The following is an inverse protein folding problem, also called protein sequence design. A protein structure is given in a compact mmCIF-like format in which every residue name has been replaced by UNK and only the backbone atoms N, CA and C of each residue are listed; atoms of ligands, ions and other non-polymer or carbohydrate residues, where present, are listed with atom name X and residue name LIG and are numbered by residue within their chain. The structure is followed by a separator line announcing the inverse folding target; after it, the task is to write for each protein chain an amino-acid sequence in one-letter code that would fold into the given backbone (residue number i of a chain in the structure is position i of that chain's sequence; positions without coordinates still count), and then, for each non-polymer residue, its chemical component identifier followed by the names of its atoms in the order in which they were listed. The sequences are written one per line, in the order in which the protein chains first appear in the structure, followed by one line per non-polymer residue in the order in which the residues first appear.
data_IF_843140595103
#
_entry.id   IF_843140595103
#
_cell.length_a   1.000
_cell.length_b   1.000
_cell.length_c   1.000
_cell.angle_alpha   90.00
_cell.angle_beta   90.00
_cell.angle_gamma   90.00
#
_symmetry.space_group_name_H-M   'P 1'
#
loop_
_entity.id
_entity.type
_entity.pdbx_description
1 polymer ?
#
# COMPACT_ATOMS: atom_id res chain seq x y z
N UNK A 1 36.45 -2.67 -47.06
CA UNK A 1 36.50 -2.59 -45.86
C UNK A 1 37.10 -1.73 -45.39
N UNK A 2 37.01 -0.22 -44.99
CA UNK A 2 37.98 0.55 -44.54
C UNK A 2 37.26 2.27 -44.46
N UNK A 3 35.94 2.38 -44.12
CA UNK A 3 34.92 3.51 -44.04
C UNK A 3 33.88 3.54 -42.75
N UNK A 4 34.14 2.73 -41.98
CA UNK A 4 32.91 2.37 -40.92
C UNK A 4 33.78 3.07 -39.84
N UNK A 5 34.65 3.16 -39.37
CA UNK A 5 35.81 3.73 -38.43
C UNK A 5 35.84 5.29 -38.37
N UNK A 6 35.37 5.58 -39.19
CA UNK A 6 35.91 7.25 -38.97
C UNK A 6 34.38 7.70 -38.69
N UNK A 7 33.13 7.29 -38.72
CA UNK A 7 31.69 7.97 -38.29
C UNK A 7 31.57 7.47 -36.77
N UNK A 8 32.20 6.43 -36.17
CA UNK A 8 32.10 6.75 -34.87
C UNK A 8 33.15 7.79 -34.34
N UNK A 9 33.59 7.96 -34.40
CA UNK A 9 35.12 8.51 -33.81
C UNK A 9 34.49 10.50 -34.00
N UNK A 10 33.68 10.58 -35.20
CA UNK A 10 33.25 11.85 -35.44
C UNK A 10 32.29 12.54 -34.04
N UNK A 11 30.78 10.83 -33.89
CA UNK A 11 30.00 11.01 -32.89
C UNK A 11 30.27 11.44 -31.48
N UNK A 12 31.75 10.90 -31.04
CA UNK A 12 32.35 11.08 -30.13
C UNK A 12 33.37 11.96 -29.50
N UNK A 13 33.18 13.32 -30.63
CA UNK A 13 33.98 13.90 -30.47
C UNK A 13 32.83 14.97 -30.46
N UNK A 14 31.66 15.21 -31.14
CA UNK A 14 30.66 15.72 -30.77
C UNK A 14 29.98 15.93 -29.37
N UNK A 15 30.13 14.60 -28.89
CA UNK A 15 29.43 14.65 -26.87
C UNK A 15 30.16 15.12 -26.31
N UNK A 16 31.56 14.96 -26.71
CA UNK A 16 32.46 15.92 -25.65
C UNK A 16 32.25 17.12 -25.55
N UNK A 17 32.06 17.96 -26.90
CA UNK A 17 31.79 19.31 -26.96
C UNK A 17 30.48 19.64 -26.22
N UNK A 18 29.91 19.52 -26.03
CA UNK A 18 28.50 19.22 -25.51
C UNK A 18 28.69 19.62 -23.81
N UNK A 19 29.53 18.58 -23.48
CA UNK A 19 29.86 18.26 -21.76
C UNK A 19 31.45 19.40 -21.55
N UNK A 20 31.74 20.32 -22.17
CA UNK A 20 33.38 20.73 -22.32
C UNK A 20 32.78 22.48 -22.01
N UNK A 21 31.50 23.17 -22.32
CA UNK A 21 31.20 24.21 -22.50
C UNK A 21 30.36 24.47 -21.43
N UNK A 22 30.91 24.93 -20.20
CA UNK A 22 29.68 26.15 -19.69
C UNK A 22 30.47 25.83 -17.95
N UNK A 23 31.45 26.45 -17.68
CA UNK A 23 31.82 26.53 -15.92
C UNK A 23 30.30 27.31 -15.46
N UNK A 24 29.32 26.88 -14.72
CA UNK A 24 28.41 27.04 -14.04
C UNK A 24 29.00 28.14 -12.70
N UNK A 25 29.46 28.96 -12.95
CA UNK A 25 30.08 29.87 -11.64
C UNK A 25 29.04 29.26 -10.49
N UNK A 26 29.24 28.55 -9.65
CA UNK A 26 28.58 28.20 -8.12
C UNK A 26 28.20 29.01 -7.74
N UNK A 27 27.29 30.06 -7.90
CA UNK A 27 26.90 31.46 -7.41
C UNK A 27 26.68 30.59 -5.59
N UNK A 28 27.56 31.04 -4.99
CA UNK A 28 27.51 30.42 -3.28
C UNK A 28 26.42 30.64 -3.03
N UNK A 29 25.36 29.65 -2.86
CA UNK A 29 24.19 29.22 -2.00
C UNK A 29 24.20 29.90 -0.72
N UNK A 30 23.45 31.28 -0.56
CA UNK A 30 23.56 32.08 0.55
C UNK A 30 22.08 30.69 1.29
N UNK A 31 22.63 30.06 1.73
CA UNK A 31 21.83 29.20 2.97
C UNK A 31 21.02 30.12 4.23
N UNK A 32 21.83 30.89 4.83
CA UNK A 32 20.81 31.92 5.68
C UNK A 32 19.94 32.41 4.64
N UNK A 33 19.84 32.89 3.50
CA UNK A 33 18.62 33.58 2.82
C UNK A 33 17.77 32.54 2.67
N UNK A 34 18.08 31.28 2.21
CA UNK A 34 17.22 29.95 2.06
C UNK A 34 16.58 30.04 3.35
N UNK A 35 16.82 29.71 4.67
CA UNK A 35 16.62 29.25 5.60
C UNK A 35 15.36 30.42 6.12
N UNK A 36 15.98 32.15 5.75
CA UNK A 36 15.43 32.95 6.62
C UNK A 36 14.14 33.07 5.74
N UNK A 37 13.95 32.69 4.26
CA UNK A 37 12.78 32.54 3.40
C UNK A 37 11.81 31.53 3.75
N UNK A 38 12.38 30.57 3.85
CA UNK A 38 11.42 29.54 4.78
C UNK A 38 10.65 29.74 6.45
N UNK A 39 11.38 30.21 7.45
CA UNK A 39 10.83 30.86 8.53
C UNK A 39 10.07 31.75 8.38
N UNK A 40 9.74 32.64 7.19
CA UNK A 40 9.01 33.61 7.06
C UNK A 40 7.46 33.62 6.31
N UNK A 41 7.52 32.31 5.96
CA UNK A 41 6.20 31.46 5.79
C UNK A 41 5.31 30.38 6.75
N UNK A 42 6.21 30.12 7.74
CA UNK A 42 5.85 29.44 8.89
C UNK A 42 5.60 29.78 9.80
N UNK A 43 5.29 31.09 10.39
CA UNK A 43 4.36 31.85 11.43
C UNK A 43 3.46 32.37 11.23
N UNK A 44 2.44 31.22 11.15
CA UNK A 44 0.94 31.17 10.93
C UNK A 44 0.64 31.28 13.00
N UNK A 45 0.45 32.85 12.86
CA UNK A 45 -0.41 33.41 13.81
C UNK A 45 -1.18 32.25 14.93
N UNK A 46 -0.06 31.79 15.82
CA UNK A 46 -0.45 30.96 17.38
C UNK A 46 -0.65 32.20 18.22
N UNK A 47 -1.29 33.08 17.65
CA UNK A 47 -1.86 34.12 19.38
C UNK A 47 -3.52 34.00 19.31
N UNK A 48 -4.13 33.34 20.39
CA UNK A 48 -5.57 33.67 20.49
C UNK A 48 -6.05 31.95 20.87
N UNK A 49 -6.81 31.83 22.03
CA UNK A 49 -7.44 30.93 22.15
C UNK A 49 -7.15 29.69 23.55
N UNK A 50 -6.72 29.61 24.92
CA UNK A 50 -7.65 30.60 25.53
C UNK A 50 -8.52 29.26 26.36
N UNK A 51 -7.85 28.14 27.47
CA UNK A 51 -8.72 28.28 27.97
C UNK A 51 -10.29 27.32 27.56
N UNK A 52 -10.57 26.44 28.44
CA UNK A 52 -11.82 25.87 29.30
C UNK A 52 -11.69 24.41 29.31
N UNK A 53 -11.07 23.95 30.78
CA UNK A 53 -11.61 23.17 31.65
C UNK A 53 -12.80 22.82 32.21
N UNK A 54 -13.14 21.49 31.95
CA UNK A 54 -14.44 20.32 32.78
C UNK A 54 -14.08 19.64 33.32
N UNK A 55 -13.80 18.80 34.51
CA UNK A 55 -13.68 17.76 34.67
C UNK A 55 -14.80 17.24 35.09
N UNK A 56 -15.18 15.89 34.40
CA UNK A 56 -16.27 15.78 35.31
C UNK A 56 -15.79 14.19 35.79
N UNK A 57 -15.83 14.13 37.20
CA UNK A 57 -15.24 13.53 38.20
C UNK A 57 -16.70 12.35 38.96
N UNK A 58 -16.83 11.27 39.36
CA UNK A 58 -17.50 10.48 39.96
C UNK A 58 -18.03 9.48 38.93
N UNK A 59 -18.20 7.86 39.67
CA UNK A 59 -18.89 6.73 39.74
C UNK A 59 -18.37 5.55 39.91
N UNK A 60 -17.56 5.53 41.06
CA UNK A 60 -17.47 4.44 41.81
C UNK A 60 -18.52 3.32 42.51
N UNK A 61 -19.11 2.54 41.60
CA UNK A 61 -20.04 0.95 41.89
C UNK A 61 -19.28 0.38 42.30
N UNK A 62 -18.81 0.30 43.71
CA UNK A 62 -18.62 -1.05 44.70
C UNK A 62 -19.65 -1.79 45.39
N UNK A 63 -20.61 -2.74 44.88
CA UNK A 63 -21.03 -3.59 45.66
C UNK A 63 -20.90 -4.61 45.18
N UNK A 64 -20.80 -6.05 46.04
CA UNK A 64 -20.64 -6.40 47.81
C UNK A 64 -20.84 -7.93 47.35
N UNK A 65 -20.57 -8.55 48.09
CA UNK A 65 -20.38 -9.84 49.08
C UNK A 65 -20.66 -10.98 48.35
N UNK A 66 -20.75 -11.94 48.69
CA UNK A 66 -21.29 -13.26 49.39
C UNK A 66 -22.04 -14.37 48.66
N UNK A 67 -21.54 -15.41 47.67
CA UNK A 67 -22.49 -16.58 47.74
C UNK A 67 -22.33 -17.76 47.25
N UNK A 68 -21.87 -18.92 48.33
CA UNK A 68 -21.33 -20.39 47.99
C UNK A 68 -22.40 -21.24 47.58
N UNK A 69 -21.56 -21.91 46.89
CA UNK A 69 -22.23 -23.27 46.60
C UNK A 69 -22.83 -23.90 45.20
N UNK A 70 -22.60 -24.68 44.76
CA UNK A 70 -23.32 -26.34 43.64
C UNK A 70 -24.06 -26.41 44.34
N UNK A 71 -24.97 -27.65 43.72
CA UNK A 71 -24.84 -28.10 42.47
C UNK A 71 -26.32 -28.39 41.69
N UNK A 72 -26.39 -28.97 40.47
CA UNK A 72 -27.83 -30.05 39.90
C UNK A 72 -28.74 -29.68 38.99
N UNK A 73 -28.55 -30.13 37.79
CA UNK A 73 -30.11 -30.83 37.09
C UNK A 73 -30.93 -29.60 36.33
N UNK A 74 -30.88 -29.72 35.03
CA UNK A 74 -32.14 -29.87 34.31
C UNK A 74 -33.42 -29.25 34.25
N UNK A 75 -33.66 -28.57 33.52
CA UNK A 75 -35.05 -28.63 33.00
C UNK A 75 -35.23 -27.47 31.82
N UNK A 76 -35.31 -27.86 30.74
CA UNK A 76 -36.05 -27.14 29.33
C UNK A 76 -37.37 -25.82 29.87
N UNK A 77 -37.20 -25.03 29.18
CA UNK A 77 -38.74 -24.76 28.88
C UNK A 77 -38.56 -23.00 28.52
N UNK A 78 -39.08 -23.12 27.13
CA UNK A 78 -39.70 -21.62 26.33
C UNK A 78 -39.98 -20.62 27.16
N UNK A 79 -39.38 -19.76 26.64
CA UNK A 79 -40.68 -18.15 26.40
C UNK A 79 -40.11 -16.91 25.47
N UNK A 80 -40.88 -16.40 25.28
CA UNK A 80 -40.50 -15.62 24.15
C UNK A 80 -41.01 -14.01 24.43
N UNK A 81 -41.01 -13.01 23.55
CA UNK A 81 -41.26 -11.80 23.56
C UNK A 81 -40.40 -10.78 24.92
N UNK A 82 -39.48 -9.56 24.24
CA UNK A 82 -40.54 -8.54 23.33
C UNK A 82 -39.31 -7.51 23.15
N UNK A 83 -39.31 -6.83 22.08
CA UNK A 83 -39.21 -5.26 21.93
C UNK A 83 -38.11 -4.76 22.52
N UNK A 84 -37.07 -4.16 21.90
CA UNK A 84 -36.00 -2.92 22.60
C UNK A 84 -35.11 -2.53 21.12
N UNK A 85 -35.99 -1.84 20.03
CA UNK A 85 -35.48 -0.77 19.20
C UNK A 85 -34.77 0.40 20.16
N UNK A 86 -33.75 0.58 20.04
CA UNK A 86 -33.39 2.26 20.31
C UNK A 86 -33.03 2.67 18.55
N UNK A 87 -33.89 3.41 18.31
CA UNK A 87 -33.44 4.72 17.02
C UNK A 87 -32.24 5.66 17.59
N UNK A 88 -31.29 5.84 17.03
CA UNK A 88 -30.72 7.14 17.30
C UNK A 88 -30.75 7.34 15.72
N UNK A 89 -31.19 9.19 16.47
CA UNK A 89 -31.64 9.82 15.12
C UNK A 89 -30.27 10.64 15.22
N UNK A 90 -29.60 11.10 14.73
CA UNK A 90 -28.48 11.80 14.52
C UNK A 90 -28.29 13.19 13.15
N UNK A 91 -27.80 13.94 14.02
CA UNK A 91 -28.10 15.50 13.52
C UNK A 91 -26.90 16.16 12.25
N UNK A 92 -28.07 17.00 11.50
CA UNK A 92 -26.97 17.87 9.87
C UNK A 92 -25.96 18.42 10.70
N UNK A 93 -25.38 17.86 9.86
CA UNK A 93 -25.10 19.15 8.47
C UNK A 93 -24.06 20.14 8.78
N UNK A 94 -22.98 20.09 8.99
CA UNK A 94 -21.81 21.10 9.94
C UNK A 94 -20.93 21.43 8.39
N UNK A 95 -20.69 21.82 7.27
CA UNK A 95 -19.82 21.90 6.64
C UNK A 95 -19.28 23.13 6.75
N UNK A 96 -17.50 22.58 6.94
CA UNK A 96 -16.51 23.51 6.91
C UNK A 96 -15.61 23.01 5.89
N UNK A 97 -15.06 23.88 4.68
CA UNK A 97 -13.95 23.82 4.45
C UNK A 97 -12.94 23.74 4.26
N UNK A 98 -12.02 22.52 5.01
CA UNK A 98 -10.35 22.64 5.18
C UNK A 98 -9.88 21.46 4.50
N UNK A 99 -8.86 21.83 4.24
CA UNK A 99 -8.07 21.13 3.09
C UNK A 99 -7.08 20.30 3.78
N UNK A 100 -8.17 18.86 3.75
CA UNK A 100 -7.04 17.39 4.06
C UNK A 100 -6.76 16.70 3.11
N UNK A 101 -5.86 16.75 2.19
CA UNK A 101 -5.96 15.75 1.09
C UNK A 101 -4.29 15.34 1.78
N UNK A 102 -4.67 14.61 2.64
CA UNK A 102 -3.69 13.74 3.39
C UNK A 102 -4.61 12.54 4.11
N UNK A 103 -4.19 11.26 3.21
CA UNK A 103 -5.56 10.25 3.44
C UNK A 103 -5.81 9.90 5.11
N UNK A 104 -7.19 10.09 5.12
CA UNK A 104 -7.57 8.98 6.12
C UNK A 104 -9.03 9.01 5.63
N UNK A 105 -9.70 7.93 5.66
CA UNK A 105 -11.25 7.26 5.78
C UNK A 105 -12.13 9.02 6.43
N UNK A 106 -12.59 9.17 5.34
CA UNK A 106 -14.36 9.93 5.29
C UNK A 106 -15.59 9.41 5.13
N UNK A 107 -16.03 8.64 6.26
CA UNK A 107 -17.06 8.64 6.71
C UNK A 107 -18.41 7.91 5.75
N UNK A 108 -18.18 6.54 4.94
CA UNK A 108 -19.07 6.01 4.96
C UNK A 108 -19.30 4.59 5.40
N UNK A 109 -20.39 3.86 6.19
CA UNK A 109 -19.99 2.59 6.88
C UNK A 109 -20.09 1.50 6.45
N UNK A 110 -19.38 1.23 5.11
CA UNK A 110 -18.86 0.99 4.07
C UNK A 110 -17.27 -0.54 5.03
N UNK A 111 -17.68 -1.61 4.87
CA UNK A 111 -16.53 -2.06 5.42
C UNK A 111 -15.04 -1.78 4.31
N UNK A 112 -14.25 -0.85 5.37
CA UNK A 112 -12.70 -0.21 4.61
C UNK A 112 -12.36 -1.35 4.18
N UNK A 113 -11.71 -1.73 3.11
CA UNK A 113 -11.15 -2.68 2.52
C UNK A 113 -9.30 -2.83 3.24
N UNK A 114 -9.49 -3.71 3.66
CA UNK A 114 -7.42 -3.62 3.82
C UNK A 114 -6.82 -3.38 2.91
N UNK A 115 -5.60 -2.79 3.86
CA UNK A 115 -4.40 -2.00 2.69
C UNK A 115 -4.08 -3.39 1.73
N UNK A 116 -3.96 -3.04 0.61
CA UNK A 116 -3.39 -4.24 -0.40
C UNK A 116 -2.43 -4.84 0.09
N UNK A 117 -1.40 -4.34 0.54
CA UNK A 117 0.23 -5.17 1.29
C UNK A 117 -0.18 -6.02 2.23
N UNK A 118 -2.21 -5.71 2.96
CA UNK A 118 -1.86 -6.42 4.06
C UNK A 118 -3.46 -7.61 3.58
N UNK A 119 -3.51 -7.83 2.15
CA UNK A 119 -4.23 -9.15 1.94
C UNK A 119 -3.67 -10.17 1.97
N UNK A 120 -2.34 -10.52 1.94
CA UNK A 120 -1.80 -11.88 2.38
C UNK A 120 -1.20 -12.16 3.25
N UNK A 121 -1.66 -12.07 4.40
CA UNK A 121 -0.53 -12.21 5.78
C UNK A 121 0.43 -12.86 5.83
N UNK A 122 1.58 -12.66 6.41
CA UNK A 122 2.66 -14.05 6.72
C UNK A 122 2.36 -15.54 7.44
N UNK A 123 2.64 -16.11 6.85
CA UNK A 123 2.15 -17.89 7.70
C UNK A 123 0.90 -18.26 7.12
N UNK A 124 0.32 -17.11 6.97
CA UNK A 124 -1.51 -17.16 6.33
C UNK A 124 -1.92 -17.94 4.81
N UNK A 125 -2.73 -18.88 4.53
CA UNK A 125 -3.25 -19.15 3.18
C UNK A 125 -3.28 -17.70 2.33
N UNK A 126 -2.70 -17.73 1.41
CA UNK A 126 -3.22 -17.08 0.51
C UNK A 126 -4.88 -16.43 0.44
N UNK A 127 -5.16 -15.24 0.20
CA UNK A 127 -6.44 -14.64 0.18
C UNK A 127 -6.79 -14.82 -1.27
N UNK A 128 -7.70 -15.34 -1.44
CA UNK A 128 -8.56 -15.35 -3.06
C UNK A 128 -9.07 -14.40 -3.52
N UNK A 129 -8.64 -13.35 -4.18
CA UNK A 129 -9.26 -12.21 -4.51
C UNK A 129 -9.83 -12.59 -5.96
N UNK A 130 -11.27 -12.73 -6.00
CA UNK A 130 -11.73 -12.67 -7.64
C UNK A 130 -11.51 -10.65 -7.89
N UNK A 131 -11.08 -10.88 -8.72
CA UNK A 131 -11.07 -9.79 -9.76
C UNK A 131 -12.41 -9.67 -10.68
N UNK A 132 -12.97 -8.91 -9.66
CA UNK A 132 -14.41 -7.86 -10.17
C UNK A 132 -14.32 -7.42 -11.82
N UNK A 133 -13.04 -7.31 -12.27
CA UNK A 133 -13.13 -6.12 -13.04
C UNK A 133 -12.14 -7.05 -14.42
N UNK A 134 -12.48 -6.11 -15.70
CA UNK A 134 -11.37 -6.28 -16.96
C UNK A 134 -10.06 -6.21 -16.68
N UNK A 135 -9.83 -5.98 -15.80
CA UNK A 135 -8.40 -5.57 -15.45
C UNK A 135 -7.69 -6.74 -14.99
N UNK A 136 -6.61 -7.20 -15.51
CA UNK A 136 -5.46 -8.00 -14.78
C UNK A 136 -4.07 -8.06 -14.81
N UNK A 137 -3.36 -7.91 -13.45
CA UNK A 137 -2.04 -7.85 -13.41
C UNK A 137 -0.82 -9.34 -13.80
N UNK A 138 -0.09 -9.14 -14.37
CA UNK A 138 0.84 -9.94 -15.05
C UNK A 138 2.22 -9.77 -14.52
N UNK A 139 2.53 -10.58 -13.36
CA UNK A 139 4.51 -10.44 -12.75
C UNK A 139 5.30 -10.21 -14.26
N UNK A 140 6.50 -10.40 -14.17
CA UNK A 140 7.18 -10.34 -15.43
C UNK A 140 8.88 -10.76 -14.70
N UNK A 141 8.90 -11.18 -13.85
CA UNK A 141 10.10 -12.04 -12.96
C UNK A 141 10.74 -13.19 -13.44
N UNK A 142 12.63 -13.18 -13.66
CA UNK A 142 13.16 -13.97 -13.99
C UNK A 142 12.82 -15.47 -13.23
N UNK A 143 12.69 -16.54 -14.77
CA UNK A 143 12.42 -17.51 -13.69
C UNK A 143 12.88 -18.16 -12.90
N UNK A 144 14.28 -18.09 -12.70
CA UNK A 144 15.32 -18.28 -11.75
C UNK A 144 16.02 -17.21 -10.85
N UNK A 145 16.06 -17.36 -9.61
CA UNK A 145 16.80 -15.96 -8.84
C UNK A 145 17.41 -16.62 -7.95
N UNK A 146 18.73 -16.13 -7.03
CA UNK A 146 19.48 -16.24 -6.02
C UNK A 146 18.60 -16.00 -4.59
N UNK A 147 18.64 -17.15 -3.90
CA UNK A 147 18.24 -18.09 -2.75
C UNK A 147 18.85 -17.00 -1.53
N UNK A 148 19.17 -15.59 -1.87
CA UNK A 148 20.46 -15.25 -0.68
C UNK A 148 19.89 -14.12 -0.36
N UNK A 149 18.41 -13.57 -0.14
CA UNK A 149 17.99 -12.55 0.63
C UNK A 149 18.43 -11.03 -0.46
N UNK A 150 19.06 -11.27 -1.49
CA UNK A 150 18.90 -10.34 -2.02
C UNK A 150 17.75 -9.73 -2.92
N UNK A 151 17.45 -7.97 -3.15
CA UNK A 151 16.50 -7.79 -4.07
C UNK A 151 16.26 -8.39 -5.04
N UNK A 152 15.19 -8.56 -6.17
CA UNK A 152 15.06 -9.49 -7.23
C UNK A 152 14.02 -8.23 -8.08
N UNK A 153 14.92 -7.16 -8.92
CA UNK A 153 13.89 -6.26 -9.70
C UNK A 153 13.54 -6.86 -11.42
N UNK A 154 11.83 -6.46 -11.22
CA UNK A 154 11.67 -6.56 -11.99
C UNK A 154 10.71 -5.38 -12.69
N UNK A 155 9.39 -6.13 -13.33
CA UNK A 155 7.98 -5.09 -13.76
C UNK A 155 6.72 -6.16 -13.43
N UNK A 156 5.80 -5.33 -13.29
CA UNK A 156 4.08 -5.89 -13.43
C UNK A 156 3.81 -5.17 -14.81
N UNK A 157 2.99 -6.32 -15.43
CA UNK A 157 1.91 -5.67 -16.41
C UNK A 157 0.75 -5.29 -16.07
N UNK A 158 -0.08 -4.15 -15.96
CA UNK A 158 -1.98 -4.05 -15.83
C UNK A 158 -2.15 -4.01 -16.96
N UNK A 159 -2.79 -4.88 -17.93
CA UNK A 159 -3.81 -4.87 -19.06
C UNK A 159 -5.48 -4.97 -18.61
N UNK A 160 -5.64 -4.42 -19.75
CA UNK A 160 -7.36 -4.14 -20.01
C UNK A 160 -7.64 -5.33 -20.40
N UNK A 161 -8.23 -6.66 -20.29
CA UNK A 161 -8.15 -7.87 -20.76
C UNK A 161 -10.10 -7.50 -21.29
N UNK A 162 -11.03 -6.60 -20.75
CA UNK A 162 -12.66 -5.98 -21.70
C UNK A 162 -12.42 -5.42 -23.10
N UNK A 163 -13.72 -4.88 -22.85
CA UNK A 163 -14.45 -3.92 -23.94
C UNK A 163 -14.19 -3.10 -24.22
N UNK A 164 -14.31 -2.63 -22.80
CA UNK A 164 -14.79 -1.09 -22.42
C UNK A 164 -13.35 -0.55 -22.23
N UNK A 165 -13.45 1.13 -22.48
CA UNK A 165 -12.06 1.69 -22.08
C UNK A 165 -12.18 1.92 -20.65
N UNK A 166 -10.77 2.06 -20.03
CA UNK A 166 -10.35 2.42 -18.36
C UNK A 166 -9.68 3.58 -18.29
N UNK A 167 -10.72 4.39 -17.26
CA UNK A 167 -9.55 5.26 -16.23
C UNK A 167 -9.66 5.80 -15.14
N UNK A 168 -8.54 5.81 -14.81
CA UNK A 168 -8.45 6.02 -13.01
C UNK A 168 -7.64 6.44 -12.78
N UNK A 169 -6.77 5.58 -11.89
CA UNK A 169 -5.45 6.15 -10.76
C UNK A 169 -5.10 4.94 -10.08
N UNK A 170 -4.00 4.75 -9.59
CA UNK A 170 -3.10 3.75 -8.70
C UNK A 170 -2.35 3.99 -8.36
N UNK A 171 -1.39 2.94 -7.55
CA UNK A 171 -1.02 3.41 -6.81
C UNK A 171 0.80 2.96 -8.13
N UNK A 172 1.70 3.88 -7.74
CA UNK A 172 3.52 3.69 -8.13
C UNK A 172 3.81 2.42 -8.60
N UNK A 173 3.38 1.12 -7.47
CA UNK A 173 3.84 0.09 -7.32
C UNK A 173 2.91 -0.74 -6.45
N UNK A 174 2.66 -2.17 -7.46
CA UNK A 174 1.78 -2.93 -6.72
C UNK A 174 2.36 -3.60 -5.59
N UNK A 175 1.55 -4.08 -4.85
CA UNK A 175 1.93 -4.85 -3.59
C UNK A 175 2.31 -6.50 -4.06
N UNK A 176 3.07 -7.05 -4.26
CA UNK A 176 3.89 -8.22 -4.21
C UNK A 176 3.48 -9.59 -2.91
N UNK A 177 3.62 -10.81 -3.46
CA UNK A 177 3.51 -11.75 -2.25
C UNK A 177 4.40 -12.94 -3.27
N UNK A 178 5.14 -13.67 -1.99
CA UNK A 178 5.44 -15.03 -2.44
C UNK A 178 4.76 -15.91 -1.35
N UNK A 179 4.39 -17.11 -2.34
CA UNK A 179 4.26 -17.74 -1.71
C UNK A 179 4.74 -19.33 -2.26
N UNK A 180 4.35 -20.28 -0.91
CA UNK A 180 4.61 -22.04 -1.38
C UNK A 180 3.48 -22.79 -0.67
N UNK A 181 3.12 -23.27 -1.42
CA UNK A 181 2.00 -24.65 -1.00
C UNK A 181 0.70 -24.11 -0.49
N UNK A 182 0.61 -22.48 -1.03
CA UNK A 182 -0.91 -21.77 -1.21
C UNK A 182 -0.58 -21.40 -0.13
N UNK A 183 0.28 -20.92 1.18
CA UNK A 183 0.97 -20.24 2.22
C UNK A 183 2.01 -18.77 1.84
N UNK A 184 1.51 -18.13 1.91
CA UNK A 184 2.22 -16.19 2.17
C UNK A 184 3.29 -16.89 2.70
N UNK A 185 4.75 -16.61 2.45
CA UNK A 185 6.24 -16.70 3.04
C UNK A 185 6.74 -15.06 3.23
N UNK A 186 6.36 -14.40 2.46
CA UNK A 186 7.02 -13.18 1.95
C UNK A 186 5.55 -11.92 1.10
N UNK A 187 5.26 -11.12 1.66
CA UNK A 187 4.54 -10.05 0.95
C UNK A 187 5.18 -8.74 0.67
N UNK A 188 5.22 -7.37 0.22
CA UNK A 188 5.09 -6.23 0.28
C UNK A 188 5.10 -5.45 1.58
N UNK A 189 5.94 -5.06 2.59
CA UNK A 189 4.79 -4.80 3.32
C UNK A 189 6.23 -3.12 3.78
N UNK A 190 5.81 -2.34 4.55
CA UNK A 190 6.60 -1.07 4.51
C UNK A 190 5.40 0.36 4.03
N UNK A 191 5.77 1.51 3.93
CA UNK A 191 4.72 2.58 3.62
C UNK A 191 5.10 2.80 2.30
N UNK A 192 4.26 2.64 1.24
CA UNK A 192 3.36 2.75 0.27
C UNK A 192 3.62 4.41 -0.23
N UNK A 193 5.08 5.18 -1.04
CA UNK A 193 4.76 5.51 -1.64
C UNK A 193 3.84 6.20 -1.91
N UNK A 194 3.03 7.42 -1.42
CA UNK A 194 1.65 8.07 -1.88
C UNK A 194 1.59 8.82 -3.52
N UNK A 195 2.24 8.28 -4.30
CA UNK A 195 2.30 8.70 -5.79
C UNK A 195 1.05 7.96 -6.27
N UNK A 196 0.58 8.35 -6.94
CA UNK A 196 -0.84 8.38 -7.59
C UNK A 196 -0.33 8.17 -9.33
N UNK A 197 -0.86 7.19 -9.98
CA UNK A 197 -0.47 7.17 -11.37
C UNK A 197 -1.80 7.10 -12.40
N UNK A 198 -1.53 7.53 -13.06
CA UNK A 198 -3.19 7.78 -14.09
C UNK A 198 -2.84 6.43 -14.90
N UNK A 199 -4.09 5.99 -14.89
CA UNK A 199 -4.26 4.74 -15.71
C UNK A 199 -5.76 5.33 -16.94
N UNK A 200 -4.89 4.93 -18.12
CA UNK A 200 -6.22 5.30 -19.47
C UNK A 200 -5.23 4.37 -20.29
N UNK A 201 -6.03 2.98 -20.26
CA UNK A 201 -6.32 1.94 -20.75
C UNK A 201 -7.04 1.46 -21.78
N UNK A 202 -6.87 1.40 -23.49
CA UNK A 202 -8.20 1.27 -24.11
C UNK A 202 -8.32 -0.40 -23.90
N UNK A 203 -9.53 -1.04 -24.88
CA UNK A 203 -9.12 -2.77 -24.56
C UNK A 203 -8.13 -3.40 -25.23
N UNK A 204 -7.47 -4.10 -24.25
CA UNK A 204 -5.80 -4.67 -24.86
C UNK A 204 -4.93 -3.86 -24.61
N UNK A 205 -5.21 -2.63 -24.39
CA UNK A 205 -3.92 -1.84 -24.02
C UNK A 205 -3.33 -2.46 -22.71
N UNK A 206 -1.97 -2.30 -22.36
CA UNK A 206 -1.34 -2.29 -21.31
C UNK A 206 -0.50 -1.19 -20.61
N UNK A 207 -0.55 -1.45 -19.26
CA UNK A 207 0.56 -0.63 -18.87
C UNK A 207 1.57 -0.98 -17.65
N UNK A 208 2.88 -0.72 -17.58
CA UNK A 208 4.15 -1.52 -16.54
C UNK A 208 4.70 -0.81 -15.61
N UNK A 209 3.83 -1.07 -14.57
CA UNK A 209 4.85 -1.11 -12.92
C UNK A 209 6.40 -1.49 -12.70
N UNK A 210 7.32 -0.80 -12.44
CA UNK A 210 8.64 -1.60 -11.32
C UNK A 210 7.87 -2.20 -10.23
N UNK A 211 8.68 -3.44 -9.97
CA UNK A 211 8.32 -4.18 -9.15
C UNK A 211 9.84 -4.45 -8.19
N UNK A 212 9.46 -4.89 -6.85
CA UNK A 212 10.81 -6.01 -6.45
C UNK A 212 10.63 -6.63 -5.29
N UNK A 213 11.41 -7.74 -5.38
CA UNK A 213 10.72 -8.90 -4.13
C UNK A 213 12.08 -9.35 -3.55
N UNK A 214 11.53 -8.86 -1.97
CA UNK A 214 12.90 -9.69 -1.23
C UNK A 214 12.91 -10.82 -0.81
N UNK A 215 13.40 -12.07 -1.30
CA UNK A 215 13.37 -13.29 -0.89
C UNK A 215 13.35 -13.96 0.46
N UNK A 216 13.28 -13.33 1.77
CA UNK A 216 13.12 -13.47 2.90
C UNK A 216 11.71 -13.63 3.23
N UNK A 217 11.89 -14.44 4.68
CA UNK A 217 10.93 -15.20 5.32
C UNK A 217 10.31 -14.33 6.32
N UNK A 218 8.91 -14.21 6.19
CA UNK A 218 8.12 -13.65 6.94
C UNK A 218 7.52 -14.39 8.26
N UNK A 219 7.52 -13.97 9.38
CA UNK A 219 6.27 -14.34 10.38
C UNK A 219 4.87 -13.90 10.66
N UNK A 220 4.05 -14.20 11.68
CA UNK A 220 2.95 -13.66 12.20
C UNK A 220 3.17 -12.36 13.42
N UNK A 221 4.78 -12.49 13.76
CA UNK A 221 5.54 -11.26 14.91
C UNK A 221 5.68 -10.04 14.10
N UNK A 222 6.26 -10.31 12.73
CA UNK A 222 6.53 -9.42 11.62
C UNK A 222 5.63 -8.85 11.13
N UNK A 223 4.17 -9.15 11.02
CA UNK A 223 3.08 -8.48 10.61
C UNK A 223 2.62 -7.07 11.18
N UNK A 224 2.74 -7.31 12.45
CA UNK A 224 2.53 -6.05 13.98
C UNK A 224 3.19 -4.79 13.21
N UNK A 225 4.56 -4.71 12.66
CA UNK A 225 5.10 -3.80 12.48
C UNK A 225 4.82 -3.05 11.01
N UNK A 226 3.98 -1.65 10.81
CA UNK A 226 4.20 -0.84 9.40
C UNK A 226 5.66 -1.44 8.50
N UNK A 227 6.62 -1.93 8.55
CA UNK A 227 7.49 -2.58 8.15
C UNK A 227 8.29 -3.42 8.66
N UNK A 228 8.85 -4.60 7.75
CA UNK A 228 9.49 -5.62 7.69
C UNK A 228 10.91 -4.97 8.92
N UNK A 229 11.29 -5.77 9.86
CA UNK A 229 12.22 -5.84 10.60
C UNK A 229 13.91 -5.98 9.43
N UNK A 230 14.95 -5.26 9.71
CA UNK A 230 15.91 -6.24 9.25
C UNK A 230 16.60 -7.47 10.25
N UNK A 231 17.43 -8.21 8.44
CA UNK A 231 18.04 -9.50 9.02
C UNK A 231 17.02 -10.40 9.17
N UNK A 232 16.33 -10.43 8.23
CA UNK A 232 15.17 -11.37 7.99
C UNK A 232 15.65 -12.58 7.53
N UNK A 233 15.51 -13.95 7.75
CA UNK A 233 15.88 -15.28 7.31
C UNK A 233 16.14 -15.49 6.07
N UNK A 234 16.53 -15.66 4.78
CA UNK A 234 16.41 -16.02 3.34
C UNK A 234 15.72 -16.81 3.44
N UNK A 235 14.37 -17.17 2.10
CA UNK A 235 13.52 -18.30 1.86
C UNK A 235 14.72 -19.35 1.18
N UNK A 236 14.71 -20.52 2.02
CA UNK A 236 15.68 -21.60 1.30
C UNK A 236 14.80 -21.57 -0.31
N UNK A 237 16.40 -22.18 -1.09
CA UNK A 237 16.18 -22.65 -2.61
C UNK A 237 14.63 -23.46 -2.61
N UNK A 238 14.01 -23.55 -3.70
CA UNK A 238 12.76 -24.01 -3.98
C UNK A 238 12.09 -23.19 -5.10
N UNK A 239 10.60 -23.81 -5.22
CA UNK A 239 9.99 -23.33 -6.30
C UNK A 239 8.68 -22.24 -5.55
N UNK A 240 8.33 -21.27 -5.44
CA UNK A 240 7.46 -20.63 -4.94
C UNK A 240 6.58 -19.92 -6.09
N UNK A 241 5.01 -19.66 -5.94
CA UNK A 241 4.41 -18.79 -6.82
C UNK A 241 4.39 -17.08 -6.44
N UNK A 242 4.54 -16.54 -7.33
CA UNK A 242 4.84 -14.84 -6.82
C UNK A 242 3.24 -14.40 -7.77
N UNK A 243 2.70 -13.55 -6.99
CA UNK A 243 1.08 -12.75 -7.15
C UNK A 243 1.62 -11.68 -7.28
N UNK A 244 1.06 -10.48 -7.51
CA UNK A 244 0.69 -9.39 -7.41
C UNK A 244 -0.98 -8.66 -7.36
N UNK A 245 -1.04 -8.01 -6.21
CA UNK A 245 -2.10 -7.05 -6.61
C UNK A 245 -1.64 -5.49 -6.56
N UNK A 246 -3.04 -4.57 -6.76
CA UNK A 246 -2.81 -3.03 -6.80
C UNK A 246 -4.37 -2.68 -6.72
N UNK A 247 -4.68 -1.81 -5.91
CA UNK A 247 -5.62 -0.96 -6.14
C UNK A 247 -6.12 -0.13 -7.63
N UNK A 248 -7.09 -0.09 -7.76
CA UNK A 248 -7.04 0.53 -8.88
C UNK A 248 -8.56 1.58 -8.68
N UNK A 249 -8.75 3.16 -8.74
CA UNK A 249 -9.78 3.92 -8.30
C UNK A 249 -9.95 4.20 -9.64
N UNK A 250 -11.21 4.06 -10.40
CA UNK A 250 -11.95 4.43 -11.39
C UNK A 250 -12.16 5.66 -11.58
N UNK A 251 -12.51 6.57 -12.87
CA UNK A 251 -13.17 7.45 -12.91
C UNK A 251 -14.14 8.58 -12.22
N UNK A 252 -15.24 7.32 -11.57
CA UNK A 252 -16.57 7.81 -10.65
C UNK A 252 -15.87 7.50 -9.14
N UNK A 253 -14.78 6.89 -9.14
CA UNK A 253 -14.59 7.02 -7.65
C UNK A 253 -14.72 5.48 -6.72
N UNK A 254 -14.77 4.76 -7.92
CA UNK A 254 -14.37 2.90 -7.33
C UNK A 254 -13.53 2.85 -7.28
N UNK A 255 -13.44 1.94 -5.89
CA UNK A 255 -11.93 1.64 -5.51
C UNK A 255 -12.10 -0.21 -5.87
N UNK A 256 -11.20 -0.51 -7.04
CA UNK A 256 -11.19 -2.03 -7.39
C UNK A 256 -9.93 -2.73 -6.71
N UNK A 257 -10.32 -3.91 -6.70
CA UNK A 257 -8.92 -4.87 -6.03
C UNK A 257 -8.52 -5.35 -7.27
N UNK A 258 -7.04 -5.26 -8.14
CA UNK A 258 -7.13 -6.06 -9.43
C UNK A 258 -5.79 -7.22 -9.23
N UNK A 259 -5.79 -8.24 -9.47
CA UNK A 259 -4.95 -9.49 -9.04
C UNK A 259 -5.17 -10.15 -10.23
N UNK A 260 -4.24 -10.79 -10.46
CA UNK A 260 -3.65 -11.64 -11.86
C UNK A 260 -3.13 -12.87 -11.42
N UNK A 261 -2.79 -14.03 -12.91
CA UNK A 261 -2.67 -15.29 -12.65
C UNK A 261 -1.05 -15.27 -11.73
N UNK A 262 -0.72 -16.16 -11.10
CA UNK A 262 0.66 -16.29 -10.06
C UNK A 262 1.84 -16.80 -11.15
N UNK A 263 3.00 -16.12 -11.26
CA UNK A 263 4.00 -16.32 -11.79
C UNK A 263 4.75 -17.29 -10.79
N UNK A 264 5.06 -18.49 -11.62
CA UNK A 264 6.44 -19.47 -10.91
C UNK A 264 7.42 -18.61 -10.76
N UNK A 265 8.60 -18.72 -9.96
CA UNK A 265 9.95 -18.43 -9.70
C UNK A 265 10.45 -19.20 -8.79
N UNK A 266 11.81 -19.57 -8.95
CA UNK A 266 12.77 -21.01 -8.77
C UNK A 266 13.48 -20.23 -7.91
N UNK A 267 13.85 -19.98 -6.41
CA UNK A 267 15.13 -19.65 -5.73
C UNK A 267 16.04 -20.74 -5.96
N UNK A 268 17.30 -20.08 -6.10
CA UNK A 268 18.90 -21.00 -6.19
C UNK A 268 19.51 -20.77 -5.20
#
# INVERSE_FOLDING_TARGET
MHSDSDSANARQRDLKSLFSETPLSLGTIDTAAVIRRSRRRRLPRQVGVGSALTLAVAGIGVAGATGLRLPSSSMTMTSASDSGATVRESADGGFTPDEDFAGAAGGSAGTSLAPVEKLNPCALPIAEVASTTTLELYPQFPAVAEANGVPIAASVTLQNTGQGHIVGTTAASPAMTLSRDGVTVWHSNGPLIALAVAVDLAPGESMTYPASVVPVRCDEQDEAAESFRDGLPALPAGTYALSAAIYVTTADGAVETVTGPAQQITLQ
#
